data_IF_419110461270
#
_entry.id   IF_419110461270
#
_cell.length_a   1.000
_cell.length_b   1.000
_cell.length_c   1.000
_cell.angle_alpha   90.00
_cell.angle_beta   90.00
_cell.angle_gamma   90.00
#
_symmetry.space_group_name_H-M   'P 1'
#
loop_
_entity.id
_entity.type
_entity.pdbx_description
1 polymer ?
#
# COMPACT_ATOMS: atom_id res chain seq x y z
N UNK A 1 -15.69 13.34 -0.41
CA UNK A 1 -14.04 13.58 -0.69
C UNK A 1 -13.82 12.18 -1.20
N UNK A 2 -12.89 12.63 -2.26
CA UNK A 2 -11.92 10.81 -2.76
C UNK A 2 -10.73 11.53 -2.43
N UNK A 3 -10.20 10.12 -1.52
CA UNK A 3 -9.62 9.88 -0.28
C UNK A 3 -8.63 9.13 -1.54
N UNK A 4 -7.52 9.39 -2.49
CA UNK A 4 -6.61 8.86 -3.12
C UNK A 4 -5.56 8.68 -2.19
N UNK A 5 -4.69 7.78 -1.65
CA UNK A 5 -3.75 7.38 -1.23
C UNK A 5 -2.60 8.53 -1.14
N UNK A 6 -2.44 9.34 0.42
CA UNK A 6 -1.47 9.97 0.61
C UNK A 6 -0.16 8.97 0.42
N UNK A 7 0.77 9.87 -0.34
CA UNK A 7 2.27 9.22 -0.03
C UNK A 7 2.80 9.86 1.67
N UNK A 8 2.17 9.13 2.55
CA UNK A 8 2.92 9.29 3.59
C UNK A 8 3.99 9.86 3.98
N UNK A 9 5.06 10.32 5.15
CA UNK A 9 6.31 10.27 5.34
C UNK A 9 6.87 8.95 5.58
N UNK A 10 6.98 7.87 5.44
CA UNK A 10 7.22 6.72 5.81
C UNK A 10 6.78 5.95 4.59
N UNK A 11 6.13 6.17 3.10
CA UNK A 11 5.58 5.48 2.22
C UNK A 11 4.00 5.59 1.90
N UNK A 12 3.38 3.79 1.00
CA UNK A 12 2.60 4.29 0.81
C UNK A 12 1.93 4.06 1.75
N UNK A 13 0.36 4.68 1.94
CA UNK A 13 -0.79 4.26 3.05
C UNK A 13 -1.50 2.52 3.37
N UNK A 14 -1.48 2.00 3.85
CA UNK A 14 -2.10 0.81 4.24
C UNK A 14 -3.55 1.11 3.40
N UNK A 15 -4.23 -0.15 2.50
CA UNK A 15 -5.38 -0.51 1.78
C UNK A 15 -6.17 0.07 2.99
N UNK A 16 -7.19 1.21 2.71
CA UNK A 16 -8.35 1.21 3.37
C UNK A 16 -9.81 0.79 3.35
N UNK A 17 -10.48 0.31 3.96
CA UNK A 17 -12.02 -0.53 3.61
C UNK A 17 -12.65 0.88 2.86
N UNK A 18 -12.38 1.70 2.79
CA UNK A 18 -12.93 2.50 1.81
C UNK A 18 -12.36 2.59 0.29
N UNK A 19 -11.74 2.10 0.27
CA UNK A 19 -11.26 2.31 -1.00
C UNK A 19 -11.43 0.66 -1.47
N UNK A 20 -11.69 -0.47 -0.93
CA UNK A 20 -12.50 -1.60 -1.12
C UNK A 20 -13.84 -1.53 -1.76
N UNK A 21 -14.27 -0.70 -0.45
CA UNK A 21 -15.66 -0.63 -0.48
C UNK A 21 -16.04 0.26 -2.06
N UNK A 22 -15.19 1.45 -2.30
CA UNK A 22 -14.91 2.36 -3.60
C UNK A 22 -14.36 1.05 -4.98
N UNK A 23 -14.15 0.40 -4.80
CA UNK A 23 -13.62 -0.64 -5.98
C UNK A 23 -14.74 -1.24 -5.95
N UNK A 24 -15.23 -2.33 -5.02
CA UNK A 24 -16.80 -2.67 -4.81
C UNK A 24 -17.65 -1.77 -5.86
N UNK A 25 -17.71 -0.80 -5.42
CA UNK A 25 -19.16 -0.03 -5.97
C UNK A 25 -18.99 0.78 -7.94
N UNK A 26 -17.19 0.56 -7.90
CA UNK A 26 -17.14 1.04 -9.35
C UNK A 26 -16.70 0.30 -10.11
N UNK A 27 -16.73 -1.19 -9.75
CA UNK A 27 -16.59 -2.52 -10.62
C UNK A 27 -17.68 -2.96 -10.82
N UNK A 28 -18.85 -2.89 -9.47
CA UNK A 28 -20.27 -4.01 -10.08
C UNK A 28 -19.91 -5.58 -9.62
N UNK A 29 -18.28 -5.29 -9.19
CA UNK A 29 -18.53 -6.79 -8.43
C UNK A 29 -18.65 -6.92 -6.64
N UNK A 30 -18.40 -8.00 -6.44
CA UNK A 30 -19.09 -8.54 -5.00
C UNK A 30 -17.93 -8.40 -4.79
N UNK A 31 -17.13 -7.85 -3.73
CA UNK A 31 -15.99 -8.26 -2.80
C UNK A 31 -16.33 -9.03 -1.43
N UNK A 32 -16.05 -10.20 -1.64
CA UNK A 32 -16.15 -11.46 0.03
C UNK A 32 -15.50 -11.11 0.91
N UNK A 33 -15.59 -11.42 2.21
CA UNK A 33 -14.66 -11.27 3.14
C UNK A 33 -13.25 -11.46 3.14
N UNK A 34 -13.40 -13.01 2.54
CA UNK A 34 -11.94 -13.44 2.08
C UNK A 34 -11.11 -12.87 1.01
N UNK A 35 -11.61 -12.09 0.15
CA UNK A 35 -10.93 -11.46 -0.64
C UNK A 35 -10.20 -10.10 -0.26
N UNK A 36 -11.35 -9.78 0.83
CA UNK A 36 -10.99 -8.53 1.85
C UNK A 36 -9.23 -9.12 2.75
N UNK A 37 -9.29 -9.98 3.24
CA UNK A 37 -8.39 -10.46 4.14
C UNK A 37 -7.12 -10.81 3.06
N UNK A 38 -7.28 -11.22 2.20
CA UNK A 38 -6.13 -11.52 1.16
C UNK A 38 -5.71 -10.01 0.36
N UNK A 39 -6.73 -9.80 -0.04
CA UNK A 39 -6.06 -8.14 -0.42
C UNK A 39 -5.33 -7.37 0.69
N UNK A 40 -5.85 -7.60 2.16
CA UNK A 40 -5.05 -7.16 3.17
C UNK A 40 -3.68 -7.44 3.56
N UNK A 41 -3.85 -9.25 3.46
CA UNK A 41 -2.05 -9.78 3.43
C UNK A 41 -0.91 -9.25 2.43
N UNK A 42 -1.99 -8.80 0.93
CA UNK A 42 -1.13 -8.87 -0.06
C UNK A 42 -0.77 -7.02 0.55
N UNK A 43 -1.23 -6.57 0.94
CA UNK A 43 -0.70 -5.25 1.14
C UNK A 43 0.21 -5.16 2.44
N UNK A 44 -0.03 -5.48 3.19
CA UNK A 44 1.07 -5.86 4.58
C UNK A 44 1.91 -6.23 3.54
N UNK A 45 2.50 -7.62 2.99
CA UNK A 45 3.53 -8.13 2.28
C UNK A 45 4.25 -7.07 1.17
N UNK A 46 3.48 -6.38 0.68
CA UNK A 46 3.78 -5.45 -0.32
C UNK A 46 5.04 -3.99 0.31
N UNK A 47 4.13 -3.59 1.60
CA UNK A 47 4.38 -2.55 2.41
C UNK A 47 5.90 -2.64 2.83
N UNK A 48 5.94 -4.19 3.22
CA UNK A 48 6.84 -4.68 4.41
C UNK A 48 8.08 -4.88 3.03
N UNK A 49 7.88 -5.23 2.00
CA UNK A 49 9.44 -5.48 0.84
C UNK A 49 9.07 -3.93 0.44
N UNK A 50 8.51 -3.16 0.47
CA UNK A 50 8.70 -1.68 -0.19
C UNK A 50 9.90 -0.75 1.02
N UNK A 51 9.14 -0.80 2.31
CA UNK A 51 10.49 -0.40 3.34
C UNK A 51 11.37 -0.91 3.14
N UNK A 52 11.56 -2.44 2.92
CA UNK A 52 13.75 -2.98 2.90
C UNK A 52 14.20 -2.12 1.36
N UNK A 53 13.06 -1.90 0.55
CA UNK A 53 13.44 -1.53 -0.56
C UNK A 53 14.16 0.21 -0.77
N UNK A 54 13.12 0.79 0.31
CA UNK A 54 13.65 2.31 0.67
C UNK A 54 14.50 2.42 1.48
N UNK A 55 15.01 1.62 2.28
CA UNK A 55 15.97 1.66 3.24
C UNK A 55 17.56 1.13 2.40
N UNK A 56 17.73 0.71 2.21
CA UNK A 56 18.59 0.10 1.48
C UNK A 56 18.82 0.74 -0.33
N UNK A 57 18.07 1.88 -0.66
CA UNK A 57 18.26 2.64 -1.27
C UNK A 57 18.98 4.23 -0.66
N UNK A 58 18.02 4.05 0.35
CA UNK A 58 19.22 5.50 1.25
C UNK A 58 20.28 5.03 1.70
N UNK A 59 20.48 3.75 2.14
CA UNK A 59 21.97 3.73 2.10
C UNK A 59 22.86 3.89 1.01
N UNK A 60 22.35 3.38 -0.16
CA UNK A 60 23.08 3.30 -1.59
C UNK A 60 23.57 5.37 -1.69
N UNK A 61 22.37 5.64 -1.57
CA UNK A 61 22.64 7.11 -1.62
C UNK A 61 23.26 8.20 -0.52
N UNK A 62 23.83 7.29 0.88
CA UNK A 62 24.62 7.66 1.56
C UNK A 62 26.23 7.52 0.94
N UNK A 63 26.30 6.33 0.69
CA UNK A 63 27.33 5.95 0.57
C UNK A 63 28.23 6.50 -0.68
N UNK A 64 27.18 7.10 -2.20
CA UNK A 64 27.96 7.82 -3.42
C UNK A 64 27.90 9.30 -3.02
N UNK A 65 27.43 10.28 -1.36
CA UNK A 65 27.81 11.58 -1.28
C UNK A 65 29.29 11.00 -0.17
N UNK A 66 29.81 9.97 0.55
CA UNK A 66 30.79 10.35 1.21
C UNK A 66 32.20 10.03 0.42
#
# INVERSE_FOLDING_TARGET
MSASRGQGFNGPDPISMTEIAAWSAVSGNLVNRDEVVILRAMDAAFMAATAVEQAEAAERAKTEQA
#
